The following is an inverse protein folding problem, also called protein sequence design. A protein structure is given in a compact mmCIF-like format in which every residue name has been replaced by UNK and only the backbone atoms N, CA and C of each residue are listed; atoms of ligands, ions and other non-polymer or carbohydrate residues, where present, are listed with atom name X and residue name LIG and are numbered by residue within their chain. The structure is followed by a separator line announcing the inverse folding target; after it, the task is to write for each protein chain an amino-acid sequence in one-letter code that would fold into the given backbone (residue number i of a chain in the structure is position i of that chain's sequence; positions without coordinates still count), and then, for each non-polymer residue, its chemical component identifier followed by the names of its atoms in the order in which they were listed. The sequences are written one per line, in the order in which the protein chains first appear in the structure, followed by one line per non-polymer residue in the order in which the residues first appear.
data_IF_347573126402
#
_entry.id   IF_347573126402
#
_cell.length_a   1.000
_cell.length_b   1.000
_cell.length_c   1.000
_cell.angle_alpha   90.00
_cell.angle_beta   90.00
_cell.angle_gamma   90.00
#
_symmetry.space_group_name_H-M   'P 1'
#
loop_
_entity.id
_entity.type
_entity.pdbx_description
1 polymer ?
#
# COMPACT_ATOMS: atom_id res chain seq x y z
N UNK A 1 5.39 28.42 -6.51
CA UNK A 1 4.99 26.85 -5.92
C UNK A 1 3.21 26.89 -5.50
N UNK A 2 2.69 27.79 -6.59
CA UNK A 2 1.13 27.18 -6.97
C UNK A 2 0.80 26.35 -7.35
N UNK A 3 1.09 25.99 -7.98
CA UNK A 3 0.10 24.21 -8.58
C UNK A 3 0.15 22.90 -7.36
N UNK A 4 1.46 23.00 -6.26
CA UNK A 4 1.29 21.53 -5.23
C UNK A 4 0.42 21.93 -4.73
N UNK A 5 -0.47 23.23 -4.13
CA UNK A 5 -1.10 23.93 -3.36
C UNK A 5 -2.17 23.60 -3.79
N UNK A 6 -2.65 23.81 -5.42
CA UNK A 6 -3.69 23.49 -6.24
C UNK A 6 -4.08 22.27 -6.27
N UNK A 7 -2.89 21.47 -6.19
CA UNK A 7 -3.41 19.68 -6.48
C UNK A 7 -3.53 19.05 -5.31
N UNK A 8 -3.00 19.44 -3.49
CA UNK A 8 -3.36 19.45 -2.68
C UNK A 8 -4.60 19.64 -2.35
N UNK A 9 -5.16 20.97 -2.51
CA UNK A 9 -6.00 21.43 -2.16
C UNK A 9 -7.79 20.29 -3.13
N UNK A 10 -7.33 20.09 -4.21
CA UNK A 10 -8.24 19.45 -5.34
C UNK A 10 -8.22 17.90 -4.37
N UNK A 11 -6.82 17.42 -3.73
CA UNK A 11 -7.08 16.10 -3.16
C UNK A 11 -7.92 15.77 -1.86
N UNK A 12 -8.06 16.83 -0.75
CA UNK A 12 -9.02 17.06 0.51
C UNK A 12 -10.45 17.27 -0.16
N UNK A 13 -10.70 18.10 -1.22
CA UNK A 13 -12.13 18.02 -1.62
C UNK A 13 -12.67 16.45 -2.26
N UNK A 14 -12.02 15.46 -2.39
CA UNK A 14 -11.93 14.06 -3.14
C UNK A 14 -10.99 12.96 -2.50
N UNK A 15 -10.61 12.68 -1.03
CA UNK A 15 -9.69 12.14 -0.97
C UNK A 15 -9.70 10.07 -1.62
N UNK A 16 -8.74 10.58 -2.49
CA UNK A 16 -8.83 8.83 -3.04
C UNK A 16 -8.11 7.94 -2.01
N UNK A 17 -8.40 6.80 -2.32
CA UNK A 17 -7.29 5.45 -1.98
C UNK A 17 -6.55 5.27 -2.67
N UNK A 18 -5.09 5.10 -1.85
CA UNK A 18 -3.62 5.42 -2.19
C UNK A 18 -3.15 3.84 -1.85
N UNK A 19 -2.71 3.21 -1.98
CA UNK A 19 -1.89 1.51 -1.41
C UNK A 19 -0.26 2.59 -1.60
N UNK A 20 0.42 2.30 -0.57
CA UNK A 20 1.87 2.88 -0.56
C UNK A 20 2.34 0.88 0.30
N UNK A 21 3.49 0.65 -1.19
CA UNK A 21 3.95 -0.51 -0.93
C UNK A 21 4.84 -0.93 -0.23
N UNK A 22 5.89 0.43 0.19
CA UNK A 22 6.77 0.67 1.01
C UNK A 22 6.48 0.93 1.98
N UNK A 23 5.75 0.47 3.24
CA UNK A 23 5.12 0.73 4.36
C UNK A 23 6.08 0.36 5.29
N UNK A 24 7.30 -1.03 5.02
CA UNK A 24 8.34 -0.63 6.10
C UNK A 24 9.50 0.35 5.73
N UNK A 25 9.43 1.28 5.01
CA UNK A 25 9.99 2.33 4.60
C UNK A 25 10.06 4.09 5.89
N UNK A 26 10.79 3.92 5.89
CA UNK A 26 10.87 5.47 6.95
C UNK A 26 10.34 6.96 5.79
N UNK A 27 10.58 6.82 4.88
CA UNK A 27 10.11 7.93 4.37
C UNK A 27 8.87 7.74 4.19
N UNK A 28 8.35 6.31 3.63
CA UNK A 28 7.35 6.29 3.03
C UNK A 28 6.14 6.23 4.17
N UNK A 29 6.56 6.17 5.78
CA UNK A 29 6.00 6.45 7.13
C UNK A 29 5.61 8.12 7.03
N UNK A 30 6.92 8.69 6.99
CA UNK A 30 6.44 9.90 7.31
C UNK A 30 5.73 11.05 6.22
N UNK A 31 5.52 10.37 5.03
CA UNK A 31 5.00 10.73 3.81
C UNK A 31 3.53 10.08 4.40
N UNK A 32 2.87 9.31 4.91
CA UNK A 32 1.75 8.95 5.40
C UNK A 32 1.20 9.61 6.61
N UNK A 33 2.21 9.99 7.06
CA UNK A 33 1.75 10.75 8.55
C UNK A 33 1.58 12.59 7.71
N UNK A 34 2.05 12.82 6.88
CA UNK A 34 1.92 14.09 6.45
C UNK A 34 -0.09 14.15 5.51
N UNK A 35 0.48 13.01 4.70
CA UNK A 35 -1.09 12.78 3.98
C UNK A 35 -2.19 12.72 4.96
N UNK A 36 -2.35 11.90 6.01
CA UNK A 36 -3.04 11.96 6.88
C UNK A 36 -3.54 12.46 7.57
N UNK A 37 -2.40 13.64 8.44
CA UNK A 37 -2.46 15.20 8.64
C UNK A 37 -3.62 16.04 8.04
N UNK A 38 -3.21 15.97 6.81
CA UNK A 38 -3.91 17.02 5.80
C UNK A 38 -4.65 16.39 5.04
N UNK A 39 -5.43 15.15 5.43
CA UNK A 39 -6.38 14.29 5.03
C UNK A 39 -6.48 14.59 3.43
N UNK A 40 -5.51 14.51 3.00
CA UNK A 40 -4.85 13.99 1.38
C UNK A 40 -5.43 12.82 0.66
N UNK A 41 -5.16 11.64 1.02
CA UNK A 41 -5.86 10.57 0.87
C UNK A 41 -6.41 9.86 1.89
N UNK A 42 -6.83 8.77 1.69
CA UNK A 42 -6.95 7.33 2.03
C UNK A 42 -6.28 5.95 2.02
N UNK A 43 -5.31 5.59 3.10
CA UNK A 43 -4.12 5.32 3.00
C UNK A 43 -4.56 3.64 3.40
N UNK A 44 -3.46 2.78 2.96
CA UNK A 44 -3.41 1.45 2.82
C UNK A 44 -1.63 1.11 2.82
N UNK A 45 -0.88 1.09 3.92
CA UNK A 45 0.21 0.75 4.01
C UNK A 45 0.59 -0.94 4.13
N UNK A 46 1.31 -1.19 3.12
CA UNK A 46 1.99 -2.82 2.83
C UNK A 46 3.20 -3.02 3.70
N UNK A 47 3.04 -4.20 3.88
CA UNK A 47 4.10 -4.83 4.67
C UNK A 47 3.81 -5.42 5.95
N UNK A 48 4.80 -6.13 6.39
CA UNK A 48 5.02 -7.31 7.60
C UNK A 48 4.41 -6.03 8.95
N UNK A 49 2.85 -6.11 9.74
CA UNK A 49 2.38 -5.14 10.29
C UNK A 49 3.02 -4.79 11.51
N UNK A 50 3.79 -5.68 12.24
CA UNK A 50 4.82 -5.71 13.56
C UNK A 50 5.97 -5.07 13.34
N UNK A 51 6.78 -4.73 12.04
CA UNK A 51 8.01 -3.88 11.61
C UNK A 51 7.35 -3.09 11.13
N UNK A 52 6.08 -2.22 10.59
CA UNK A 52 5.88 -0.98 10.66
C UNK A 52 5.25 -0.45 11.59
N UNK A 53 4.38 -0.97 12.58
CA UNK A 53 4.25 -0.30 14.24
C UNK A 53 5.51 -0.30 14.63
N UNK A 54 6.57 -0.94 14.71
CA UNK A 54 7.75 -0.98 15.14
C UNK A 54 8.58 0.52 15.09
N UNK A 55 8.44 0.16 13.26
CA UNK A 55 9.03 1.80 12.52
C UNK A 55 8.55 3.49 13.36
N UNK A 56 6.87 3.00 13.28
CA UNK A 56 5.94 4.33 13.46
C UNK A 56 6.61 4.58 14.63
N UNK A 57 6.46 3.53 16.13
CA UNK A 57 7.05 3.94 17.34
C UNK A 57 8.37 4.58 17.53
N UNK A 58 9.33 4.19 16.40
CA UNK A 58 10.54 4.78 16.58
C UNK A 58 10.85 5.92 16.14
N UNK A 59 9.87 6.61 15.18
CA UNK A 59 9.78 7.62 14.72
C UNK A 59 9.03 8.93 15.42
N UNK A 60 8.02 8.19 15.98
CA UNK A 60 7.19 9.28 16.74
C UNK A 60 5.66 9.02 16.24
N UNK A 61 5.26 8.67 15.05
CA UNK A 61 4.69 8.82 14.48
C UNK A 61 3.19 8.24 14.43
N UNK A 62 1.93 8.50 14.42
CA UNK A 62 0.77 8.25 14.98
C UNK A 62 -0.13 7.96 13.37
N UNK A 63 -0.35 6.82 12.79
CA UNK A 63 -1.83 7.10 12.03
C UNK A 63 -2.80 6.35 12.88
N UNK A 64 -3.63 7.13 12.29
CA UNK A 64 -5.25 6.38 13.21
C UNK A 64 -6.15 6.04 12.45
N UNK A 65 -6.28 6.76 10.96
CA UNK A 65 -7.41 5.75 9.51
C UNK A 65 -6.24 5.18 8.92
N UNK A 66 -5.37 5.56 8.36
CA UNK A 66 -4.51 4.84 7.90
C UNK A 66 -4.06 3.04 8.29
N UNK A 67 -4.61 2.01 7.10
CA UNK A 67 -4.89 0.86 7.43
C UNK A 67 -3.36 0.08 7.12
N UNK A 68 -3.24 -1.05 7.97
CA UNK A 68 -2.18 -1.75 7.98
C UNK A 68 -2.23 -3.20 7.45
N UNK A 69 -2.12 -3.51 6.29
CA UNK A 69 -1.82 -4.76 5.64
C UNK A 69 -0.26 -5.59 5.13
N UNK A 70 -0.50 -6.93 5.69
CA UNK A 70 0.20 -7.68 5.32
C UNK A 70 -0.22 -8.30 4.46
N UNK A 71 0.60 -8.77 2.84
CA UNK A 71 0.19 -9.12 1.69
C UNK A 71 0.22 -10.78 2.16
N UNK A 72 1.25 -11.25 2.87
CA UNK A 72 1.37 -12.77 3.07
C UNK A 72 1.10 -13.29 3.42
N UNK A 73 -0.40 -13.03 4.73
CA UNK A 73 -1.18 -12.97 5.16
C UNK A 73 -2.97 -12.23 4.94
N UNK A 74 -3.03 -11.63 4.40
CA UNK A 74 -3.80 -11.80 3.34
C UNK A 74 -4.76 -12.48 3.10
N UNK A 75 -6.48 -12.49 3.19
CA UNK A 75 -7.03 -13.57 2.77
C UNK A 75 -7.41 -13.46 1.05
N UNK A 76 -6.48 -12.13 0.69
CA UNK A 76 -7.28 -11.77 -0.43
C UNK A 76 -5.82 -12.22 -1.83
N UNK A 77 -5.05 -12.86 -0.81
CA UNK A 77 -3.51 -13.31 -1.53
C UNK A 77 -4.00 -14.28 -2.90
N UNK A 78 -4.76 -15.51 -2.40
CA UNK A 78 -5.41 -16.71 -3.43
C UNK A 78 -6.11 -15.69 -4.13
N UNK A 79 -7.29 -15.16 -4.48
CA UNK A 79 -8.10 -14.26 -5.32
C UNK A 79 -6.87 -13.52 -6.47
N UNK A 80 -6.04 -12.59 -6.18
CA UNK A 80 -5.45 -11.62 -6.80
C UNK A 80 -4.17 -12.78 -7.02
N UNK A 81 -3.52 -13.97 -6.37
CA UNK A 81 -2.64 -14.72 -6.88
C UNK A 81 -3.43 -15.60 -8.42
N UNK A 82 -4.63 -15.91 -8.62
CA UNK A 82 -5.71 -16.68 -9.19
C UNK A 82 -6.05 -15.36 -10.53
N UNK A 83 -6.20 -14.13 -10.44
CA UNK A 83 -6.55 -13.35 -10.76
C UNK A 83 -5.10 -12.82 -12.15
N UNK A 84 -3.92 -12.95 -11.43
CA UNK A 84 -2.70 -12.64 -12.21
C UNK A 84 -1.97 -13.67 -12.80
N UNK A 85 -2.63 -15.10 -12.16
CA UNK A 85 -2.17 -16.21 -13.11
C UNK A 85 -3.09 -16.10 -14.22
N UNK A 86 -4.22 -15.61 -14.86
CA UNK A 86 -5.33 -15.69 -15.73
C UNK A 86 -4.75 -14.70 -16.44
N UNK A 87 -4.26 -13.62 -16.04
CA UNK A 87 -3.82 -12.57 -16.83
C UNK A 87 -2.12 -12.53 -17.57
N UNK A 88 -1.13 -13.80 -16.75
CA UNK A 88 0.24 -14.22 -17.06
C UNK A 88 0.36 -15.56 -17.26
N UNK A 89 -0.62 -16.72 -18.14
CA UNK A 89 -0.76 -17.32 -18.33
C UNK A 89 0.02 -17.91 -19.68
N UNK A 90 -0.80 -17.12 -20.75
CA UNK A 90 -0.40 -16.93 -21.92
C UNK A 90 1.35 -16.65 -22.20
N UNK A 91 2.34 -16.05 -21.03
CA UNK A 91 3.41 -16.01 -21.11
C UNK A 91 4.30 -16.90 -20.45
N UNK A 92 3.61 -18.29 -19.95
CA UNK A 92 4.18 -19.13 -19.50
C UNK A 92 4.27 -19.00 -17.80
N UNK A 93 3.60 -18.19 -17.21
CA UNK A 93 3.58 -18.41 -15.67
C UNK A 93 2.39 -19.04 -15.06
N UNK A 94 2.90 -19.79 -14.29
CA UNK A 94 2.19 -20.98 -13.51
C UNK A 94 1.70 -20.81 -12.49
N UNK A 95 0.95 -21.08 -12.12
CA UNK A 95 -0.07 -20.72 -10.58
C UNK A 95 0.82 -20.98 -9.03
N UNK A 96 1.67 -22.11 -9.18
CA UNK A 96 2.66 -21.29 -8.07
C UNK A 96 3.35 -20.20 -7.92
N UNK A 97 4.34 -19.95 -9.26
CA UNK A 97 4.37 -19.06 -9.63
C UNK A 97 3.86 -17.72 -9.43
N UNK A 98 2.85 -17.73 -9.77
CA UNK A 98 1.67 -16.60 -9.57
C UNK A 98 1.52 -15.84 -8.08
N UNK A 99 0.56 -17.15 -7.32
CA UNK A 99 1.00 -17.13 -6.00
C UNK A 99 2.34 -16.79 -5.41
N UNK A 100 2.92 -17.16 -5.20
CA UNK A 100 4.56 -16.29 -4.65
C UNK A 100 4.75 -14.99 -5.48
N UNK A 101 4.22 -14.48 -6.62
CA UNK A 101 4.34 -13.35 -7.23
C UNK A 101 3.52 -12.36 -6.52
N UNK A 102 2.14 -12.75 -6.00
CA UNK A 102 1.53 -12.13 -5.24
C UNK A 102 1.70 -11.60 -3.92
N UNK A 103 2.34 -12.21 -3.50
CA UNK A 103 3.22 -12.20 -1.86
C UNK A 103 3.86 -10.48 -1.97
N UNK A 104 4.57 -10.23 -2.56
CA UNK A 104 5.76 -9.22 -2.78
C UNK A 104 4.54 -7.92 -2.75
N UNK A 105 4.66 -7.14 -1.87
CA UNK A 105 4.02 -5.94 -2.01
C UNK A 105 3.76 -5.13 -2.91
N UNK A 106 4.51 -5.05 -3.90
CA UNK A 106 4.50 -3.72 -5.30
C UNK A 106 3.79 -4.51 -5.51
N UNK A 107 3.59 -6.16 -6.16
CA UNK A 107 2.85 -6.59 -7.41
C UNK A 107 1.36 -6.57 -5.89
N UNK A 108 1.05 -7.04 -5.08
CA UNK A 108 0.25 -7.07 -4.23
C UNK A 108 -0.55 -5.79 -4.52
N UNK A 109 0.30 -4.59 -3.99
CA UNK A 109 -0.49 -3.20 -4.57
C UNK A 109 -1.18 -3.18 -5.67
N UNK A 110 -0.37 -3.59 -7.05
CA UNK A 110 -1.02 -3.40 -8.55
C UNK A 110 -2.26 -4.44 -8.20
N UNK A 111 -2.18 -5.43 -7.71
CA UNK A 111 -3.77 -6.61 -7.94
C UNK A 111 -5.22 -5.49 -7.26
N UNK A 112 -4.43 -4.65 -5.85
CA UNK A 112 -6.00 -3.93 -5.31
C UNK A 112 -6.55 -3.37 -6.13
#
# INVERSE_FOLDING_TARGET
MEILQKLRARARQDPQRIVLFEGEENRSLIAAEIIEREKLAKLTLLGNVDKIQTRLRTLGITLGSSALLDPAGSGKLKPYAQRLYERRRSRGMTEPEALQTARLPRIFADLM
#
